data_IF_587716078895
#
_entry.id   IF_587716078895
#
_cell.length_a   1.000
_cell.length_b   1.000
_cell.length_c   1.000
_cell.angle_alpha   90.00
_cell.angle_beta   90.00
_cell.angle_gamma   90.00
#
_symmetry.space_group_name_H-M   'P 1'
#
loop_
_entity.id
_entity.type
_entity.pdbx_description
1 polymer ?
#
# COMPACT_ATOMS: atom_id res chain seq x y z
N UNK A 1 12.01 6.48 -5.01
CA UNK A 1 13.15 5.75 -4.38
C UNK A 1 13.41 4.42 -5.17
N UNK A 2 14.52 4.19 -5.70
CA UNK A 2 14.82 2.70 -6.09
C UNK A 2 14.96 1.68 -4.81
N UNK A 3 14.58 0.56 -4.65
CA UNK A 3 14.51 -0.45 -3.53
C UNK A 3 15.62 -0.93 -3.89
N UNK A 4 17.09 -1.05 -3.46
CA UNK A 4 18.14 -1.71 -3.75
C UNK A 4 18.05 -2.59 -2.60
N UNK A 5 17.90 -3.81 -3.22
CA UNK A 5 18.27 -5.28 -2.17
C UNK A 5 19.59 -5.77 -2.45
N UNK A 6 20.01 -5.81 -1.97
CA UNK A 6 21.61 -6.39 -2.15
C UNK A 6 21.68 -8.13 -2.57
N UNK A 7 21.93 -8.41 -3.50
CA UNK A 7 21.74 -9.52 -3.85
C UNK A 7 22.93 -10.61 -2.79
N UNK A 8 22.55 -11.48 -1.78
CA UNK A 8 23.22 -12.69 -1.34
C UNK A 8 22.80 -12.60 -0.06
N UNK A 9 22.19 -11.81 0.21
CA UNK A 9 21.39 -12.31 1.82
C UNK A 9 19.62 -13.24 1.90
N UNK A 10 19.86 -14.02 0.81
CA UNK A 10 18.71 -15.41 0.91
C UNK A 10 17.06 -14.11 0.11
N UNK A 11 17.25 -12.97 -0.76
CA UNK A 11 16.19 -12.33 -1.04
C UNK A 11 15.83 -12.78 -2.47
N UNK A 12 16.71 -13.82 -2.77
CA UNK A 12 16.69 -14.26 -4.25
C UNK A 12 14.88 -14.74 -5.09
N UNK A 13 14.25 -15.15 -4.09
CA UNK A 13 12.90 -15.04 -4.18
C UNK A 13 12.08 -13.65 -4.49
N UNK A 14 12.31 -12.72 -3.21
CA UNK A 14 12.29 -11.61 -3.12
C UNK A 14 12.69 -10.41 -4.63
N UNK A 15 14.39 -10.43 -4.74
CA UNK A 15 14.36 -10.07 -6.13
C UNK A 15 13.67 -10.61 -7.81
N UNK A 16 13.30 -11.81 -7.64
CA UNK A 16 12.86 -12.45 -8.67
C UNK A 16 11.52 -11.88 -8.85
N UNK A 17 10.90 -11.69 -7.88
CA UNK A 17 9.37 -11.54 -7.97
C UNK A 17 9.23 -10.08 -7.55
N UNK A 18 9.83 -9.60 -7.11
CA UNK A 18 9.51 -8.00 -7.15
C UNK A 18 10.95 -7.09 -7.61
N UNK A 19 12.03 -7.64 -8.26
CA UNK A 19 13.20 -7.08 -8.81
C UNK A 19 12.70 -6.64 -10.40
N UNK A 20 13.00 -4.98 -10.32
CA UNK A 20 13.19 -4.82 -11.64
C UNK A 20 12.43 -4.51 -12.71
N UNK A 21 11.26 -5.33 -12.98
CA UNK A 21 10.23 -5.80 -13.91
C UNK A 21 9.31 -4.44 -13.82
N UNK A 22 9.02 -3.90 -12.74
CA UNK A 22 8.29 -2.60 -12.68
C UNK A 22 8.32 -1.28 -14.08
N UNK A 23 7.26 -1.31 -14.75
CA UNK A 23 7.61 -0.11 -15.80
C UNK A 23 7.15 1.21 -15.67
N UNK A 24 7.42 1.37 -14.10
CA UNK A 24 7.62 2.81 -13.17
C UNK A 24 6.97 2.58 -12.03
N UNK A 25 7.09 1.52 -10.80
CA UNK A 25 6.31 1.49 -9.84
C UNK A 25 6.84 2.98 -8.81
N UNK A 26 7.65 3.72 -8.87
CA UNK A 26 7.99 5.50 -8.39
C UNK A 26 6.87 6.10 -8.93
N UNK A 27 5.98 5.89 -9.88
CA UNK A 27 4.67 6.27 -10.29
C UNK A 27 3.57 6.16 -9.23
N UNK A 28 3.24 4.96 -8.60
CA UNK A 28 2.25 4.53 -8.21
C UNK A 28 2.12 5.55 -6.27
N UNK A 29 1.04 6.17 -6.17
CA UNK A 29 0.70 6.96 -5.16
C UNK A 29 -0.29 6.84 -4.79
N UNK A 30 0.12 5.40 -3.58
CA UNK A 30 -1.10 4.57 -2.74
C UNK A 30 -1.90 5.89 -2.10
N UNK A 31 -3.09 5.43 -2.25
CA UNK A 31 -4.33 6.17 -1.45
C UNK A 31 -4.69 6.97 -2.42
N UNK A 32 -4.22 7.77 -3.24
CA UNK A 32 -4.63 8.83 -4.83
C UNK A 32 -5.94 8.23 -5.33
N UNK A 33 -6.04 7.17 -5.78
CA UNK A 33 -7.16 6.57 -6.77
C UNK A 33 -8.16 7.55 -6.47
N UNK A 34 -8.93 7.93 -7.80
CA UNK A 34 -10.17 8.13 -7.28
C UNK A 34 -11.28 7.50 -7.86
N UNK A 35 -12.32 7.29 -7.12
CA UNK A 35 -13.42 6.33 -7.91
C UNK A 35 -13.61 6.19 -9.41
N UNK A 36 -14.19 6.92 -10.55
CA UNK A 36 -13.93 7.05 -11.11
C UNK A 36 -13.10 6.56 -12.22
N UNK A 37 -11.75 6.49 -12.11
CA UNK A 37 -10.71 5.64 -12.15
C UNK A 37 -10.13 4.19 -12.02
N UNK A 38 -11.06 3.45 -11.31
CA UNK A 38 -11.38 2.25 -10.81
C UNK A 38 -11.88 1.22 -11.84
N UNK A 39 -12.00 1.38 -12.56
CA UNK A 39 -12.51 0.32 -13.54
C UNK A 39 -11.04 0.16 -14.33
N UNK A 40 -10.07 1.33 -14.75
CA UNK A 40 -9.30 1.45 -15.53
C UNK A 40 -8.12 1.35 -14.97
N UNK A 41 -8.00 1.53 -13.40
CA UNK A 41 -6.55 1.40 -12.79
C UNK A 41 -7.05 -0.02 -12.19
N UNK A 42 -8.21 -0.91 -12.10
CA UNK A 42 -7.94 -2.54 -11.72
C UNK A 42 -7.74 -3.27 -13.19
N UNK A 43 -7.86 -2.97 -14.59
CA UNK A 43 -7.39 -3.60 -15.93
C UNK A 43 -5.76 -3.62 -15.52
N UNK A 44 -5.00 -2.32 -15.40
CA UNK A 44 -3.94 -2.09 -15.32
C UNK A 44 -3.66 -3.23 -14.10
N UNK A 45 -3.93 -2.46 -13.10
CA UNK A 45 -3.36 -3.57 -11.89
C UNK A 45 -3.33 -5.45 -12.38
N UNK A 46 -3.87 -5.47 -12.72
CA UNK A 46 -4.29 -7.24 -12.76
C UNK A 46 -3.04 -7.22 -14.33
N UNK A 47 -3.11 -6.32 -15.20
CA UNK A 47 -1.89 -6.40 -16.17
C UNK A 47 -0.94 -6.66 -15.31
N UNK A 48 -0.23 -5.63 -14.76
CA UNK A 48 0.74 -5.31 -13.71
C UNK A 48 0.76 -6.70 -13.27
N UNK A 49 0.10 -7.40 -12.20
CA UNK A 49 0.14 -8.74 -11.28
C UNK A 49 0.81 -9.62 -12.43
N UNK A 50 0.24 -10.27 -13.54
CA UNK A 50 0.52 -11.11 -14.63
C UNK A 50 2.08 -10.68 -15.09
N UNK A 51 1.95 -9.39 -15.57
CA UNK A 51 3.31 -8.97 -15.74
C UNK A 51 4.47 -9.08 -15.21
N UNK A 52 4.31 -8.85 -13.73
CA UNK A 52 5.22 -8.89 -12.96
C UNK A 52 5.30 -10.26 -11.60
N UNK A 53 4.54 -11.55 -12.27
CA UNK A 53 4.60 -12.28 -11.67
C UNK A 53 3.90 -12.48 -10.03
N UNK A 54 3.23 -11.06 -10.14
CA UNK A 54 2.58 -11.10 -8.63
C UNK A 54 3.52 -10.04 -7.45
N UNK A 55 4.27 -9.49 -8.01
CA UNK A 55 5.03 -8.38 -7.64
C UNK A 55 4.52 -7.57 -6.78
N UNK A 56 4.54 -7.32 -5.11
CA UNK A 56 3.54 -6.79 -4.00
C UNK A 56 3.39 -5.27 -4.64
N UNK A 57 3.89 -4.45 -4.99
CA UNK A 57 3.74 -3.22 -5.38
C UNK A 57 2.00 -3.62 -6.85
N UNK A 58 2.32 -4.43 -7.69
CA UNK A 58 1.19 -4.94 -8.78
C UNK A 58 0.35 -5.17 -7.56
N UNK A 59 0.22 -6.08 -6.80
CA UNK A 59 -0.65 -5.98 -5.78
C UNK A 59 -1.13 -5.16 -4.85
N UNK A 60 -0.52 -4.35 -4.53
CA UNK A 60 -1.11 -3.17 -3.90
C UNK A 60 -2.08 -2.14 -4.85
N UNK A 61 -1.83 -2.23 -6.12
CA UNK A 61 -2.09 -1.59 -6.92
C UNK A 61 -3.69 -2.09 -7.13
N UNK A 62 -3.55 -3.36 -7.21
CA UNK A 62 -5.07 -4.06 -7.81
C UNK A 62 -5.95 -4.05 -6.62
N UNK A 63 -4.87 -3.85 -5.09
CA UNK A 63 -5.96 -3.90 -3.64
C UNK A 63 -6.79 -2.55 -3.85
N UNK A 64 -5.99 -1.37 -4.16
CA UNK A 64 -6.18 -0.05 -4.02
C UNK A 64 -7.60 0.15 -5.39
N UNK A 65 -7.31 0.00 -6.21
CA UNK A 65 -7.83 -0.50 -7.66
C UNK A 65 -9.75 -0.96 -7.08
N UNK A 66 -9.39 -2.13 -6.68
CA UNK A 66 -10.68 -3.15 -6.17
C UNK A 66 -11.43 -2.22 -4.96
N UNK A 67 -10.59 -1.82 -3.67
CA UNK A 67 -11.20 -1.17 -2.84
C UNK A 67 -11.82 0.23 -3.19
N UNK A 68 -11.58 1.15 -4.33
CA UNK A 68 -11.91 2.19 -4.83
C UNK A 68 -13.15 1.90 -5.63
N UNK A 69 -13.10 0.51 -6.54
CA UNK A 69 -14.62 -0.33 -7.03
C UNK A 69 -15.41 -0.39 -6.23
N UNK A 70 -15.32 -0.44 -4.96
CA UNK A 70 -16.49 -0.93 -3.72
C UNK A 70 -16.29 -2.82 -3.61
N UNK A 71 -15.32 -3.02 -4.10
CA UNK A 71 -15.08 -4.45 -4.06
C UNK A 71 -13.90 -5.18 -2.85
N UNK A 72 -14.53 -4.35 -1.97
CA UNK A 72 -13.92 -4.48 -0.70
C UNK A 72 -13.29 -5.78 0.14
N UNK A 73 -14.16 -6.67 -0.13
CA UNK A 73 -13.86 -8.55 -0.13
C UNK A 73 -12.71 -8.65 -0.56
N UNK A 74 -12.58 -8.42 -2.03
CA UNK A 74 -11.25 -8.98 -2.68
C UNK A 74 -9.99 -7.95 -2.23
N UNK A 75 -10.25 -6.92 -2.03
CA UNK A 75 -9.19 -6.20 -2.08
C UNK A 75 -8.27 -6.48 -0.73
N UNK A 76 -9.49 -6.90 0.77
CA UNK A 76 -9.13 -7.17 2.11
C UNK A 76 -8.50 -9.02 2.14
N UNK A 77 -8.87 -9.80 1.18
CA UNK A 77 -8.07 -10.86 0.87
C UNK A 77 -7.03 -11.12 0.15
N UNK A 78 -7.49 -10.29 -1.08
CA UNK A 78 -5.70 -9.71 -1.27
C UNK A 78 -4.40 -9.13 -0.67
N UNK A 79 -4.79 -8.26 0.05
CA UNK A 79 -4.26 -7.74 1.55
C UNK A 79 -3.93 -8.97 2.63
N UNK A 80 -4.60 -9.91 2.75
CA UNK A 80 -4.15 -10.86 3.97
C UNK A 80 -3.51 -11.37 3.02
N UNK A 81 -3.71 -12.11 2.15
CA UNK A 81 -2.31 -13.50 1.25
C UNK A 81 -1.09 -12.01 1.24
N UNK A 82 -1.25 -10.88 1.48
CA UNK A 82 0.46 -10.16 0.95
C UNK A 82 0.80 -10.60 2.33
N UNK A 83 -0.02 -10.11 3.74
CA UNK A 83 0.53 -10.32 5.01
C UNK A 83 0.86 -11.31 5.36
N UNK A 84 0.66 -12.32 4.97
CA UNK A 84 0.42 -13.94 5.23
C UNK A 84 1.89 -14.04 4.64
N UNK A 85 2.05 -13.78 3.75
CA UNK A 85 3.89 -13.27 3.05
C UNK A 85 4.69 -13.04 3.61
N UNK A 86 4.49 -12.16 4.73
CA UNK A 86 5.29 -11.44 5.67
C UNK A 86 6.24 -10.47 4.27
N UNK A 87 5.98 -9.46 3.48
CA UNK A 87 7.29 -8.67 2.78
C UNK A 87 8.03 -8.10 4.09
N UNK A 88 9.61 -8.55 3.44
CA UNK A 88 10.22 -7.55 4.16
C UNK A 88 10.79 -6.04 3.44
N UNK A 89 9.86 -5.97 2.28
CA UNK A 89 9.88 -4.58 2.36
C UNK A 89 8.70 -3.13 2.97
N UNK A 90 9.36 -2.46 3.44
CA UNK A 90 8.41 -1.50 4.58
C UNK A 90 7.53 -0.62 3.79
N UNK A 91 8.01 -0.26 2.68
CA UNK A 91 7.03 0.35 1.76
C UNK A 91 5.54 -0.44 1.49
N UNK A 92 5.59 -1.52 1.50
CA UNK A 92 4.39 -2.42 1.00
C UNK A 92 3.40 -2.08 2.29
N UNK A 93 3.93 -2.11 3.30
CA UNK A 93 3.16 -1.74 4.61
C UNK A 93 2.61 -0.22 4.86
N UNK A 94 3.86 0.64 4.42
CA UNK A 94 3.10 2.10 3.87
C UNK A 94 2.10 2.49 3.35
N UNK A 95 2.08 1.70 1.80
CA UNK A 95 0.54 1.89 0.85
C UNK A 95 -0.55 1.49 1.67
N UNK A 96 -0.20 -0.13 2.22
CA UNK A 96 -1.60 -0.68 2.69
C UNK A 96 -2.03 0.24 3.56
N UNK A 97 -1.12 1.17 4.45
CA UNK A 97 -1.66 2.33 5.56
C UNK A 97 -2.15 3.01 4.59
N UNK A 98 -1.42 3.68 3.45
CA UNK A 98 -2.53 4.95 3.04
C UNK A 98 -3.70 4.60 2.22
N UNK A 99 -3.71 3.39 1.57
CA UNK A 99 -5.37 2.90 1.18
C UNK A 99 -6.36 2.67 2.19
N UNK A 100 -5.84 1.82 3.34
CA UNK A 100 -6.89 1.72 4.61
C UNK A 100 -7.01 3.38 5.19
N UNK A 101 -5.93 4.11 5.09
CA UNK A 101 -6.43 5.54 5.75
C UNK A 101 -7.44 6.35 4.83
N UNK A 102 -6.78 6.10 3.69
CA UNK A 102 -8.23 6.67 1.91
C UNK A 102 -9.35 6.19 2.27
N UNK A 103 -9.62 4.62 2.83
CA UNK A 103 -11.20 3.87 3.00
C UNK A 103 -11.76 4.66 4.81
N UNK A 104 -11.01 5.25 5.35
CA UNK A 104 -11.37 5.61 6.80
C UNK A 104 -11.02 4.93 7.89
N UNK A 105 -10.40 3.57 7.08
CA UNK A 105 -10.11 2.67 8.49
C UNK A 105 -9.08 2.91 9.25
N UNK A 106 -8.90 4.03 9.85
CA UNK A 106 -8.05 4.61 10.76
C UNK A 106 -6.90 3.29 11.67
N UNK A 107 -7.78 2.35 12.33
CA UNK A 107 -7.20 1.00 13.26
C UNK A 107 -6.41 0.55 12.49
N UNK A 108 -6.97 -0.11 11.22
CA UNK A 108 -6.06 -0.86 10.02
C UNK A 108 -4.76 -0.03 9.39
N UNK A 109 -5.18 1.15 9.07
CA UNK A 109 -4.28 2.04 8.65
C UNK A 109 -3.39 2.28 9.68
N UNK A 110 -3.04 2.46 11.00
CA UNK A 110 -2.10 2.87 11.90
C UNK A 110 -1.16 1.28 12.33
N UNK A 111 -1.73 -0.08 12.19
CA UNK A 111 -1.63 -1.58 12.54
C UNK A 111 -0.11 -1.11 11.23
N UNK A 112 -0.94 -0.52 9.63
CA UNK A 112 0.41 -0.80 8.99
C UNK A 112 1.44 0.12 8.81
N UNK A 113 1.24 1.43 9.21
CA UNK A 113 2.22 2.13 9.54
C UNK A 113 3.07 1.61 10.47
N UNK A 114 2.29 1.26 12.04
CA UNK A 114 3.28 0.56 13.20
C UNK A 114 4.69 -0.63 12.32
N UNK A 115 3.90 -1.60 11.65
CA UNK A 115 5.15 -2.08 11.15
C UNK A 115 5.55 -1.96 9.99
N UNK A 116 5.49 -0.81 9.79
CA UNK A 116 6.53 -0.07 8.40
C UNK A 116 7.71 0.81 9.37
N UNK A 117 7.09 1.25 10.58
CA UNK A 117 8.29 1.78 11.52
C UNK A 117 8.67 0.77 12.16
N UNK A 118 8.78 -0.28 12.47
CA UNK A 118 9.44 -1.36 13.10
C UNK A 118 10.35 -1.49 12.01
N UNK A 119 10.18 -1.62 10.88
CA UNK A 119 11.36 -2.24 10.05
C UNK A 119 12.24 -1.00 9.78
N UNK A 120 11.69 -0.19 9.37
CA UNK A 120 12.27 1.26 9.29
C UNK A 120 11.86 2.34 9.88
N UNK A 121 12.11 2.71 11.33
CA UNK A 121 12.08 3.76 11.99
C UNK A 121 12.42 5.04 11.17
N UNK A 122 12.83 5.57 10.58
CA UNK A 122 13.02 6.23 9.63
C UNK A 122 12.02 7.06 9.33
N UNK A 123 11.19 5.82 8.62
CA UNK A 123 10.45 6.48 7.36
C UNK A 123 9.31 7.15 7.46
N UNK A 124 9.80 8.41 7.14
CA UNK A 124 8.80 9.84 6.99
C UNK A 124 7.20 9.61 6.83
N UNK A 125 7.30 9.27 6.09
CA UNK A 125 6.10 8.48 5.22
C UNK A 125 5.27 8.12 6.01
N UNK A 126 5.46 7.04 6.89
CA UNK A 126 5.17 6.20 7.75
C UNK A 126 4.78 6.58 8.56
N UNK A 127 5.33 7.70 9.42
CA UNK A 127 5.04 8.54 10.38
C UNK A 127 3.74 9.73 10.21
N UNK A 128 4.03 10.64 9.40
CA UNK A 128 3.35 10.77 9.13
C UNK A 128 1.79 10.13 8.83
N UNK A 129 1.58 8.93 8.32
CA UNK A 129 0.42 7.93 7.94
C UNK A 129 0.13 7.54 9.55
N UNK A 130 1.26 7.13 10.15
CA UNK A 130 0.35 6.49 11.74
C UNK A 130 -0.02 8.11 12.33
N UNK A 131 0.75 9.15 12.18
CA UNK A 131 -0.15 10.46 12.75
C UNK A 131 -1.61 11.22 12.50
N UNK A 132 -1.82 10.77 11.20
CA UNK A 132 -2.67 10.99 10.74
C UNK A 132 -3.91 10.13 10.84
N UNK A 133 -3.33 8.64 11.23
CA UNK A 133 -4.23 7.79 11.58
C UNK A 133 -5.17 7.47 13.00
N UNK A 134 -3.64 8.50 13.71
CA UNK A 134 -4.45 8.18 14.92
C UNK A 134 -4.79 9.54 15.77
N UNK A 135 -4.74 10.45 14.94
CA UNK A 135 -5.45 11.94 14.75
C UNK A 135 -6.85 12.05 15.48
N UNK A 136 -7.40 12.76 16.52
CA UNK A 136 -8.52 13.03 16.27
C UNK A 136 -9.05 12.99 15.30
N UNK A 137 -10.19 12.73 14.87
CA UNK A 137 -11.49 13.15 13.88
C UNK A 137 -11.31 14.50 14.08
N UNK A 138 -11.35 15.72 13.14
CA UNK A 138 -11.06 17.33 13.20
C UNK A 138 -12.09 17.59 13.98
N UNK A 139 -12.54 18.43 15.12
CA UNK A 139 -13.35 19.13 16.07
C UNK A 139 -14.36 20.09 14.96
N UNK A 140 -15.46 19.62 14.59
CA UNK A 140 -16.33 20.36 14.10
C UNK A 140 -16.13 21.67 14.22
N UNK A 141 -16.17 22.86 13.29
CA UNK A 141 -15.60 24.28 13.45
C UNK A 141 -17.10 24.89 14.31
N UNK A 142 -16.70 24.65 15.81
CA UNK A 142 -18.06 25.46 16.38
C UNK A 142 -18.50 26.49 15.86
N UNK A 143 -19.88 26.56 16.23
CA UNK A 143 -20.88 27.10 15.87
C UNK A 143 -20.45 28.71 15.26
N UNK A 144 -21.06 29.52 14.73
CA UNK A 144 -20.06 30.99 14.58
C UNK A 144 -21.11 31.81 15.58
N UNK A 145 -20.32 32.86 15.94
CA UNK A 145 -20.43 33.60 17.29
C UNK A 145 -21.67 34.37 16.92
#
# INVERSE_FOLDING_TARGET
>A
TVIYLPEGRGWDALIARDGYQLLEPSLFLAGGLAPGQAPLALQEAERAVRDSHGAYVARVMRIEALAKAGRRREAFADEAAILAERPALQHIYVYLGMIRLGLGDRREAADRFRLALAMNPASEAARWGLQRATAPPAAAPGPPP
#
